data_IF_638411011257
#
_entry.id   IF_638411011257
#
_cell.length_a   1.000
_cell.length_b   1.000
_cell.length_c   1.000
_cell.angle_alpha   90.00
_cell.angle_beta   90.00
_cell.angle_gamma   90.00
#
_symmetry.space_group_name_H-M   'P 1'
#
loop_
_entity.id
_entity.type
_entity.pdbx_description
1 polymer ?
#
# COMPACT_ATOMS: atom_id res chain seq x y z
N UNK A 1 -12.29 -24.52 -3.24
CA UNK A 1 -12.37 -23.42 -1.95
C UNK A 1 -12.25 -22.10 -2.53
N UNK A 2 -13.22 -21.26 -3.28
CA UNK A 2 -12.90 -19.98 -3.97
C UNK A 2 -11.60 -19.18 -3.07
N UNK A 3 -10.39 -18.58 -3.40
CA UNK A 3 -9.61 -18.21 -3.14
C UNK A 3 -10.00 -16.53 -2.75
N UNK A 4 -9.56 -16.43 -1.39
CA UNK A 4 -10.31 -15.41 -0.36
C UNK A 4 -9.15 -14.26 -0.84
N UNK A 5 -9.78 -13.48 -1.98
CA UNK A 5 -9.10 -12.23 -2.60
C UNK A 5 -9.58 -10.70 -1.68
N UNK A 6 -8.74 -10.03 -1.92
CA UNK A 6 -8.84 -8.45 -1.58
C UNK A 6 -8.18 -7.36 -2.87
N UNK A 7 -8.82 -6.37 -2.67
CA UNK A 7 -8.44 -5.08 -3.12
C UNK A 7 -7.36 -4.78 -2.40
N UNK A 8 -6.02 -4.79 -3.27
CA UNK A 8 -5.24 -3.76 -2.97
C UNK A 8 -5.44 -2.05 -2.52
N UNK A 9 -5.44 -1.53 -1.47
CA UNK A 9 -5.86 0.14 -0.91
C UNK A 9 -5.10 0.79 -1.90
N UNK A 10 -4.10 0.68 -2.31
CA UNK A 10 -2.96 1.73 -3.41
C UNK A 10 -3.88 1.47 -4.71
N UNK A 11 -3.54 0.20 -5.37
CA UNK A 11 -3.28 -0.12 -7.11
C UNK A 11 -4.58 -0.42 -7.23
N UNK A 12 -5.73 -1.00 -6.10
CA UNK A 12 -6.86 -1.18 -6.44
C UNK A 12 -6.70 -2.83 -7.43
N UNK A 13 -5.62 -3.74 -7.50
CA UNK A 13 -5.52 -4.82 -8.01
C UNK A 13 -5.93 -5.80 -6.85
N UNK A 14 -6.89 -7.37 -7.34
CA UNK A 14 -7.41 -8.42 -6.47
C UNK A 14 -5.69 -8.71 -5.96
N UNK A 15 -5.46 -9.32 -4.77
CA UNK A 15 -4.57 -10.49 -4.75
C UNK A 15 -5.07 -11.31 -3.21
N UNK A 16 -4.50 -12.73 -3.12
CA UNK A 16 -5.30 -13.43 -2.28
C UNK A 16 -4.44 -13.57 -1.40
N UNK A 17 -5.39 -13.22 0.17
CA UNK A 17 -4.74 -13.18 1.47
C UNK A 17 -5.79 -14.48 2.12
N UNK A 18 -4.94 -15.28 2.52
CA UNK A 18 -5.79 -16.71 3.17
C UNK A 18 -5.07 -18.25 3.20
N UNK A 19 -5.68 -19.16 3.56
CA UNK A 19 -4.85 -20.24 3.84
C UNK A 19 -3.98 -20.69 2.68
N UNK A 20 -3.05 -20.99 2.95
CA UNK A 20 -1.75 -21.19 2.19
C UNK A 20 -1.66 -20.14 0.84
N UNK A 21 -1.86 -19.08 1.18
CA UNK A 21 -1.37 -17.99 -0.09
C UNK A 21 -1.60 -16.18 0.81
N UNK A 22 -0.68 -15.65 1.03
CA UNK A 22 -0.30 -14.74 1.82
C UNK A 22 0.16 -13.31 1.06
N UNK A 23 -0.53 -12.90 0.00
CA UNK A 23 -0.07 -11.39 -0.80
C UNK A 23 -0.17 -10.56 -0.32
N UNK A 24 -0.93 -10.59 0.58
CA UNK A 24 -1.28 -8.65 1.56
C UNK A 24 -0.05 -8.43 2.84
N UNK A 25 0.30 -7.51 2.33
CA UNK A 25 0.83 -6.69 3.75
C UNK A 25 0.48 -5.76 4.13
N UNK A 26 0.75 -5.40 5.49
CA UNK A 26 0.59 -4.09 6.12
C UNK A 26 1.16 -2.83 5.86
N UNK A 27 1.08 -2.25 5.72
CA UNK A 27 1.48 -0.57 5.72
C UNK A 27 1.39 0.14 7.30
N UNK A 28 1.88 -0.65 8.60
CA UNK A 28 1.30 -0.27 9.67
C UNK A 28 1.16 1.58 9.80
N UNK A 29 2.22 2.55 9.22
CA UNK A 29 1.85 3.36 9.67
C UNK A 29 0.67 4.26 8.77
N UNK A 30 0.51 3.52 7.81
CA UNK A 30 -0.86 4.01 7.24
C UNK A 30 -2.19 3.34 7.26
N UNK A 31 -2.32 2.33 7.86
CA UNK A 31 -3.18 1.68 7.98
C UNK A 31 -3.83 0.59 7.31
N UNK A 32 -3.09 0.32 6.43
CA UNK A 32 -3.26 0.19 5.01
C UNK A 32 -3.33 -1.19 4.47
N UNK A 33 -3.37 -2.63 3.98
CA UNK A 33 -3.08 -3.26 3.06
C UNK A 33 -2.87 -3.50 1.35
N UNK A 34 -2.02 -3.84 1.16
CA UNK A 34 -1.41 -3.76 -0.30
C UNK A 34 -1.06 -5.09 -0.39
N UNK A 35 -0.96 -5.50 -1.69
CA UNK A 35 -0.52 -6.35 -2.41
C UNK A 35 0.85 -6.54 -2.45
N UNK A 36 1.43 -7.99 -2.40
CA UNK A 36 3.18 -8.07 -2.67
C UNK A 36 3.67 -7.58 -3.54
N UNK A 37 3.22 -7.36 -4.75
CA UNK A 37 3.48 -6.25 -6.03
C UNK A 37 3.76 -4.75 -5.48
N UNK A 38 2.73 -3.92 -5.16
CA UNK A 38 3.10 -2.86 -4.82
C UNK A 38 4.11 -2.59 -3.35
N UNK A 39 3.78 -3.59 -2.14
CA UNK A 39 4.62 -4.09 -1.22
C UNK A 39 6.26 -3.61 -1.46
N UNK A 40 6.78 -4.81 -2.39
CA UNK A 40 7.94 -5.19 -3.11
C UNK A 40 8.58 -3.83 -3.90
N UNK A 41 7.61 -3.64 -4.64
CA UNK A 41 8.01 -2.36 -6.00
C UNK A 41 8.18 -1.61 -5.22
N UNK A 42 8.23 -0.72 -4.02
CA UNK A 42 7.85 0.72 -3.66
C UNK A 42 8.74 0.48 -2.23
N UNK A 43 9.67 -0.42 -2.13
CA UNK A 43 10.51 -0.22 -0.68
C UNK A 43 11.16 0.68 -0.37
N UNK A 44 11.41 1.64 -1.41
CA UNK A 44 12.04 3.21 -1.22
C UNK A 44 11.47 4.35 -0.90
N UNK A 45 9.52 3.72 -1.02
CA UNK A 45 8.30 4.65 -1.03
C UNK A 45 7.52 4.96 -2.37
N UNK A 46 6.89 5.96 -2.45
CA UNK A 46 5.83 5.90 -3.37
C UNK A 46 5.67 7.02 -4.64
N UNK A 47 6.42 6.74 -5.10
CA UNK A 47 6.69 7.35 -6.55
C UNK A 47 5.53 8.47 -7.22
N UNK A 48 5.99 9.40 -7.85
CA UNK A 48 5.15 10.09 -8.72
C UNK A 48 3.36 9.31 -9.08
N UNK A 49 3.63 8.17 -9.54
CA UNK A 49 3.17 8.00 -10.50
C UNK A 49 1.32 6.99 -9.29
N UNK A 50 1.86 6.27 -7.86
CA UNK A 50 1.19 6.02 -7.33
C UNK A 50 0.84 7.57 -5.68
N UNK A 51 1.61 8.07 -5.62
CA UNK A 51 1.59 9.37 -4.63
C UNK A 51 0.17 9.93 -4.51
N UNK A 52 -0.27 10.11 -6.06
CA UNK A 52 -1.53 10.39 -5.65
C UNK A 52 -2.50 9.59 -4.95
N UNK A 53 -2.55 8.13 -5.11
CA UNK A 53 -3.53 7.55 -4.54
C UNK A 53 -2.95 7.48 -3.20
N UNK A 54 -1.92 7.42 -3.04
CA UNK A 54 -1.55 7.32 -1.29
C UNK A 54 -1.76 8.34 -0.58
N UNK A 55 -1.91 9.19 -0.99
CA UNK A 55 -2.34 10.65 -0.81
C UNK A 55 -3.88 10.48 -0.25
N UNK A 56 -4.95 10.37 -1.89
CA UNK A 56 -6.21 10.08 -1.24
C UNK A 56 -6.66 9.06 0.06
N UNK A 57 -5.79 7.96 0.19
CA UNK A 57 -6.25 6.74 1.41
C UNK A 57 -5.34 7.47 2.64
N UNK A 58 -4.41 8.37 2.63
CA UNK A 58 -4.00 8.97 3.89
C UNK A 58 -5.35 9.79 4.12
N UNK A 59 -6.15 10.87 3.39
CA UNK A 59 -6.81 11.64 3.65
C UNK A 59 -7.97 10.91 4.10
N UNK A 60 -8.76 10.12 3.08
CA UNK A 60 -9.41 9.09 3.68
C UNK A 60 -9.55 8.57 4.92
N UNK A 61 -8.59 7.94 5.03
CA UNK A 61 -8.49 7.69 7.34
C UNK A 61 -8.33 8.80 7.86
N UNK A 62 -7.58 10.10 7.68
CA UNK A 62 -7.55 11.18 8.68
C UNK A 62 -5.90 11.24 9.29
N UNK A 63 -5.47 10.72 8.09
CA UNK A 63 -4.09 10.21 8.48
C UNK A 63 -3.31 11.20 7.76
N UNK A 64 -2.27 12.14 8.54
CA UNK A 64 -1.29 13.31 7.90
C UNK A 64 -0.45 12.44 6.54
N UNK A 65 -0.37 13.37 5.97
CA UNK A 65 -0.17 13.23 4.96
C UNK A 65 2.19 13.61 5.12
N UNK A 66 2.61 12.13 5.42
CA UNK A 66 4.26 12.46 5.91
C UNK A 66 4.99 13.04 5.15
N UNK A 67 6.30 13.73 5.47
CA UNK A 67 6.97 14.14 4.85
C UNK A 67 7.27 13.23 3.70
N UNK A 68 8.26 13.77 2.93
CA UNK A 68 8.97 12.85 1.39
C UNK A 68 10.45 12.87 2.43
N UNK A 69 10.92 11.34 1.88
CA UNK A 69 12.16 10.82 1.77
C UNK A 69 12.89 11.77 0.95
N UNK A 70 14.55 11.75 0.99
CA UNK A 70 15.93 12.02 0.35
C UNK A 70 15.25 11.83 -1.16
N UNK A 71 14.84 11.09 -1.69
CA UNK A 71 13.94 10.57 -2.96
C UNK A 71 12.78 11.60 -3.74
N UNK A 72 12.29 12.25 -2.21
CA UNK A 72 11.28 13.38 -2.94
C UNK A 72 9.77 12.58 -2.80
N UNK A 73 10.32 11.15 -2.06
CA UNK A 73 8.80 10.21 -2.36
C UNK A 73 8.24 10.55 -0.73
N UNK A 74 6.89 9.44 -0.72
CA UNK A 74 6.03 9.23 0.36
C UNK A 74 6.76 8.09 0.97
N UNK A 75 7.43 7.66 2.36
CA UNK A 75 8.20 6.53 2.28
C UNK A 75 6.95 5.72 2.52
N UNK A 76 7.05 4.55 2.40
CA UNK A 76 6.51 3.06 2.03
C UNK A 76 5.18 2.79 3.28
N UNK A 77 5.94 3.35 4.44
CA UNK A 77 4.74 3.19 5.86
C UNK A 77 4.57 1.85 6.28
N UNK A 78 6.09 1.05 6.50
CA UNK A 78 6.22 -0.47 6.92
C UNK A 78 6.23 -1.12 5.98
#
# INVERSE_FOLDING_TARGET
>A
MDALTFPCDVCGRQYQHGPHRYEGHKLHAYDMMVCDTCYKANWDGWGPMLEPLVIKRLEAKGIPVPARNSKGWIPRGG
#
